data_IF_594570124879
#
_entry.id   IF_594570124879
#
_cell.length_a   1.000
_cell.length_b   1.000
_cell.length_c   1.000
_cell.angle_alpha   90.00
_cell.angle_beta   90.00
_cell.angle_gamma   90.00
#
_symmetry.space_group_name_H-M   'P 1'
#
loop_
_entity.id
_entity.type
_entity.pdbx_description
1 polymer ?
#
# COMPACT_ATOMS: atom_id res chain seq x y z
N UNK A 1 9.54 -11.26 16.75
CA UNK A 1 8.95 -11.25 15.93
C UNK A 1 7.05 -11.68 16.20
N UNK A 2 5.90 -10.37 16.10
CA UNK A 2 4.87 -10.73 16.69
C UNK A 2 3.85 -11.48 15.29
N UNK A 3 2.85 -12.34 15.77
CA UNK A 3 2.03 -11.95 14.71
C UNK A 3 0.57 -11.13 15.95
N UNK A 4 -0.33 -10.67 14.96
CA UNK A 4 -1.08 -10.33 14.66
C UNK A 4 -2.06 -10.56 14.04
N UNK A 5 -3.90 -11.22 14.40
CA UNK A 5 -4.73 -11.60 13.60
C UNK A 5 -6.06 -10.22 13.95
N UNK A 6 -6.21 -9.82 12.87
CA UNK A 6 -6.99 -8.65 12.67
C UNK A 6 -8.91 -9.09 13.01
N UNK A 7 -8.73 -10.45 12.70
CA UNK A 7 -9.86 -10.73 12.45
C UNK A 7 -10.40 -11.50 14.43
N UNK A 8 -9.54 -11.21 15.25
CA UNK A 8 -9.46 -11.21 16.71
C UNK A 8 -10.14 -10.12 17.29
N UNK A 9 -9.82 -9.00 16.69
CA UNK A 9 -10.25 -7.24 17.27
C UNK A 9 -11.69 -7.32 16.89
N UNK A 10 -12.11 -6.21 17.66
CA UNK A 10 -13.27 -5.74 17.55
C UNK A 10 -13.61 -5.13 16.27
N UNK A 11 -14.54 -4.97 15.21
CA UNK A 11 -14.71 -4.74 14.16
C UNK A 11 -13.11 -5.06 13.23
N UNK A 12 -12.35 -5.43 13.73
CA UNK A 12 -11.29 -6.18 12.75
C UNK A 12 -10.43 -5.03 12.58
N UNK A 13 -10.13 -3.86 13.13
CA UNK A 13 -9.04 -2.39 12.75
C UNK A 13 -8.14 -2.33 14.30
N UNK A 14 -6.88 -1.63 13.06
CA UNK A 14 -6.14 -1.56 14.58
C UNK A 14 -5.73 -0.01 14.20
N UNK A 15 -6.45 0.64 14.99
CA UNK A 15 -7.10 2.11 14.97
C UNK A 15 -6.05 3.23 16.21
N UNK A 16 -4.91 3.86 15.11
CA UNK A 16 -4.47 4.65 15.80
C UNK A 16 -4.29 6.53 15.98
N UNK A 17 -4.36 7.32 17.03
CA UNK A 17 -4.89 8.20 16.90
C UNK A 17 -3.09 9.25 16.46
N UNK A 18 -2.04 8.40 16.15
CA UNK A 18 -0.59 8.90 16.17
C UNK A 18 0.05 7.86 14.93
N UNK A 19 1.01 8.07 14.84
CA UNK A 19 2.10 7.40 13.82
C UNK A 19 1.92 6.09 14.47
N UNK A 20 2.25 5.07 13.33
CA UNK A 20 2.77 3.58 13.77
C UNK A 20 3.40 2.91 13.20
N UNK A 21 4.09 2.58 13.81
CA UNK A 21 5.24 1.47 13.55
C UNK A 21 4.82 0.16 13.46
N UNK A 22 5.14 -0.56 12.27
CA UNK A 22 5.38 -2.07 12.29
C UNK A 22 6.49 -2.78 12.28
N UNK A 23 7.43 -3.34 13.02
CA UNK A 23 8.96 -4.08 12.56
C UNK A 23 8.37 -5.42 13.26
N UNK A 24 9.69 -6.21 12.27
CA UNK A 24 9.45 -7.64 12.60
C UNK A 24 8.18 -8.22 12.83
N UNK A 25 7.19 -7.90 12.54
CA UNK A 25 5.64 -8.73 12.80
C UNK A 25 5.36 -8.60 11.64
N UNK A 26 3.94 -9.69 11.65
CA UNK A 26 3.05 -10.07 10.94
C UNK A 26 1.44 -10.20 10.64
N UNK A 27 0.89 -9.52 10.42
CA UNK A 27 -0.29 -9.01 10.45
C UNK A 27 -0.77 -9.84 9.58
N UNK A 28 -2.31 -10.41 10.18
CA UNK A 28 -2.99 -11.26 9.00
C UNK A 28 -4.64 -10.97 9.11
N UNK A 29 -5.11 -10.42 8.01
CA UNK A 29 -6.49 -9.62 7.72
C UNK A 29 -7.67 -11.03 7.89
N UNK A 30 -8.51 -10.50 7.69
CA UNK A 30 -8.74 -9.32 7.22
C UNK A 30 -8.92 -8.29 7.66
N UNK A 31 -9.17 -6.83 7.02
CA UNK A 31 -8.80 -5.68 8.18
C UNK A 31 -8.47 -4.64 8.19
N UNK A 32 -8.02 -3.40 8.64
CA UNK A 32 -7.61 -2.37 8.53
C UNK A 32 -6.87 -1.75 9.34
N UNK A 33 -5.38 -1.22 9.26
CA UNK A 33 -4.88 -0.61 9.45
C UNK A 33 -4.28 0.91 9.49
N UNK A 34 -5.38 1.70 10.48
CA UNK A 34 -5.43 3.01 10.18
C UNK A 34 -4.84 4.07 11.30
N UNK A 35 -3.62 4.99 10.72
CA UNK A 35 -3.32 5.87 11.23
C UNK A 35 -3.48 7.52 11.15
N UNK A 36 -3.86 7.93 11.97
CA UNK A 36 -3.79 9.74 11.95
C UNK A 36 -2.36 10.14 11.57
N UNK A 37 -1.22 9.74 11.43
CA UNK A 37 -0.30 10.12 11.50
C UNK A 37 0.38 9.43 10.68
N UNK A 38 1.43 9.14 10.46
CA UNK A 38 2.19 8.31 10.04
C UNK A 38 2.30 7.10 9.64
N UNK A 39 2.40 5.86 8.71
CA UNK A 39 2.68 4.51 8.79
C UNK A 39 4.30 4.57 8.72
N UNK A 40 4.71 3.17 9.49
CA UNK A 40 6.48 3.07 8.84
C UNK A 40 6.02 1.45 9.13
N UNK A 41 6.16 0.80 7.83
CA UNK A 41 6.44 -1.15 8.04
C UNK A 41 7.86 -1.13 7.60
N UNK A 42 8.43 -2.13 8.22
CA UNK A 42 9.65 -2.02 8.25
C UNK A 42 10.35 -3.47 8.83
N UNK A 43 11.70 -3.97 8.85
CA UNK A 43 12.25 -5.33 9.28
C UNK A 43 11.87 -6.36 9.30
N UNK A 44 11.55 -6.82 8.05
CA UNK A 44 10.88 -7.87 7.23
C UNK A 44 9.79 -8.08 7.89
N UNK A 45 8.75 -7.26 7.92
CA UNK A 45 6.89 -7.19 8.16
C UNK A 45 6.75 -7.63 6.93
N UNK A 46 5.23 -8.23 7.79
CA UNK A 46 4.37 -9.10 6.63
C UNK A 46 3.16 -8.76 6.89
N UNK A 47 2.02 -7.95 5.91
CA UNK A 47 1.07 -7.54 5.97
C UNK A 47 0.36 -8.62 4.93
N UNK A 48 -0.14 -9.40 5.54
CA UNK A 48 -0.97 -10.69 4.99
C UNK A 48 -2.85 -10.83 4.95
N UNK A 49 -2.80 -10.45 3.49
CA UNK A 49 -4.61 -10.77 3.22
C UNK A 49 -5.07 -9.68 3.24
N UNK A 50 -6.48 -9.62 3.07
CA UNK A 50 -7.56 -8.55 2.60
C UNK A 50 -7.43 -7.42 3.55
N UNK A 51 -6.32 -6.90 3.52
CA UNK A 51 -6.06 -5.59 4.54
C UNK A 51 -5.60 -4.20 4.08
N UNK A 52 -6.28 -3.21 4.20
CA UNK A 52 -6.54 -1.83 4.17
C UNK A 52 -5.18 -1.10 4.71
N UNK A 53 -4.36 -0.49 4.70
CA UNK A 53 -3.32 -0.02 5.39
C UNK A 53 -3.95 1.42 4.75
N UNK A 54 -3.64 2.80 6.00
CA UNK A 54 -4.50 3.82 5.63
C UNK A 54 -3.90 5.11 6.58
N UNK A 55 -3.05 5.91 6.14
CA UNK A 55 -2.59 7.20 7.01
C UNK A 55 -2.73 8.24 6.52
N UNK A 56 -2.99 9.30 7.08
CA UNK A 56 -3.42 10.97 7.03
C UNK A 56 -1.83 11.30 6.89
N UNK A 57 -0.86 10.58 7.10
CA UNK A 57 0.38 11.21 6.88
C UNK A 57 1.39 10.55 5.89
N UNK A 58 2.76 10.26 5.94
CA UNK A 58 3.07 9.22 5.23
C UNK A 58 3.17 8.06 4.97
N UNK A 59 3.70 7.36 4.40
CA UNK A 59 3.67 5.89 4.30
C UNK A 59 5.25 5.50 4.03
N UNK A 60 5.73 4.74 4.97
CA UNK A 60 7.43 4.28 4.48
C UNK A 60 7.28 2.88 4.59
N UNK A 61 7.40 2.08 3.26
CA UNK A 61 7.66 0.26 3.27
C UNK A 61 8.74 0.43 3.07
N UNK A 62 9.79 -1.14 4.23
CA UNK A 62 10.86 -0.97 3.74
C UNK A 62 11.60 -2.14 3.99
N UNK A 63 11.82 -3.13 3.17
CA UNK A 63 12.31 -4.40 3.53
C UNK A 63 11.25 -5.40 4.13
N UNK A 64 10.10 -5.01 3.59
CA UNK A 64 8.64 -5.52 3.62
C UNK A 64 7.69 -6.49 2.71
N UNK A 65 7.05 -6.97 3.25
CA UNK A 65 5.71 -7.77 2.18
C UNK A 65 4.62 -7.60 2.59
N UNK A 66 4.03 -6.26 1.53
CA UNK A 66 2.61 -6.17 1.22
C UNK A 66 1.22 -7.16 0.55
N UNK A 67 0.33 -7.99 0.96
CA UNK A 67 0.15 -9.03 0.47
C UNK A 67 1.10 -10.33 -0.15
N UNK A 68 0.45 -11.29 -0.46
CA UNK A 68 1.23 -12.82 -0.68
C UNK A 68 1.12 -12.96 -1.90
N UNK A 69 -0.09 -12.29 -2.80
CA UNK A 69 -0.58 -12.40 -3.65
C UNK A 69 -1.53 -11.61 -4.37
N UNK A 70 -2.21 -12.00 -5.52
CA UNK A 70 -3.12 -11.07 -5.78
C UNK A 70 -4.87 -11.14 -5.58
N UNK A 71 -4.67 -12.50 -4.96
CA UNK A 71 -5.92 -12.97 -4.52
C UNK A 71 -5.76 -12.45 -2.54
N UNK A 72 -4.92 -12.53 -2.47
CA UNK A 72 -4.91 -11.97 -0.45
C UNK A 72 -3.58 -10.67 -0.54
N UNK A 73 -4.13 -9.63 -1.26
CA UNK A 73 -3.87 -8.63 -1.74
C UNK A 73 -4.14 -7.09 -0.55
N UNK A 74 -3.38 -6.58 -0.67
CA UNK A 74 -3.36 -5.29 0.35
C UNK A 74 -3.49 -4.13 0.01
N UNK A 75 -4.26 -2.72 0.34
CA UNK A 75 -4.71 -1.30 -0.11
C UNK A 75 -3.72 -0.66 0.97
N UNK A 76 -2.84 -0.23 -0.11
CA UNK A 76 -2.64 1.04 0.37
C UNK A 76 -3.24 2.11 0.34
N UNK A 77 -3.17 3.21 1.37
CA UNK A 77 -3.79 4.86 0.99
C UNK A 77 -2.76 5.60 2.25
N UNK A 78 -2.13 6.74 1.46
CA UNK A 78 -1.13 7.81 1.92
C UNK A 78 -1.47 8.97 1.55
N UNK A 79 -2.44 10.21 3.06
CA UNK A 79 -2.45 11.53 2.16
C UNK A 79 -1.26 12.36 2.07
N UNK A 80 -0.12 11.80 2.70
CA UNK A 80 1.54 12.18 2.85
C UNK A 80 1.61 11.65 1.61
N UNK A 81 3.58 11.82 1.81
CA UNK A 81 4.44 10.84 0.58
C UNK A 81 4.17 9.36 1.21
N UNK A 82 4.42 8.75 -0.04
CA UNK A 82 4.24 7.45 0.00
C UNK A 82 6.32 6.73 -1.03
N UNK A 83 7.04 5.93 0.20
CA UNK A 83 7.98 5.57 -0.23
C UNK A 83 7.96 3.74 0.52
N UNK A 84 8.21 3.29 -0.74
CA UNK A 84 8.46 2.05 -0.84
C UNK A 84 9.51 1.67 -1.08
N UNK A 85 10.84 0.45 -0.56
CA UNK A 85 12.19 0.69 -0.08
C UNK A 85 12.30 -0.99 -0.45
N UNK A 86 13.34 -1.31 -1.18
CA UNK A 86 13.10 -2.67 -1.14
C UNK A 86 12.19 -4.25 -0.65
N UNK A 87 10.84 -4.26 -1.42
CA UNK A 87 9.60 -4.70 -0.39
C UNK A 87 8.90 -5.14 -2.11
N UNK A 88 8.03 -6.14 -1.39
CA UNK A 88 7.00 -6.63 -2.52
C UNK A 88 6.01 -6.28 -1.88
N UNK A 89 5.25 -5.97 -3.15
CA UNK A 89 3.56 -5.01 -2.71
C UNK A 89 2.97 -6.27 -3.97
N UNK A 90 1.53 -6.91 -3.00
CA UNK A 90 0.57 -7.17 -3.75
C UNK A 90 -0.82 -6.27 -3.48
N UNK A 91 -0.72 -5.76 -5.02
CA UNK A 91 -2.24 -4.76 -4.33
C UNK A 91 -2.71 -3.31 -5.38
N UNK A 92 -3.36 -2.76 -4.29
CA UNK A 92 -3.11 -1.15 -5.23
C UNK A 92 -2.66 -0.21 -4.16
N UNK A 93 -1.52 0.61 -4.38
CA UNK A 93 -1.35 1.72 -4.32
C UNK A 93 -2.09 3.28 -4.43
N UNK A 94 -2.67 3.85 -3.51
CA UNK A 94 -3.01 4.83 -3.84
C UNK A 94 -2.27 6.02 -2.90
N UNK A 95 -1.48 7.00 -3.80
CA UNK A 95 -0.85 8.44 -3.40
C UNK A 95 -1.25 9.39 -3.36
N UNK A 96 -1.89 10.48 -2.39
CA UNK A 96 -2.15 11.58 -2.43
C UNK A 96 -1.54 12.60 -2.09
N UNK A 97 0.17 12.26 -1.71
CA UNK A 97 0.90 12.89 -1.29
C UNK A 97 2.16 13.66 -2.11
N UNK A 98 2.97 14.53 -2.41
CA UNK A 98 3.47 15.19 -3.25
C UNK A 98 4.19 14.15 -4.26
N UNK A 99 4.90 13.08 -3.51
CA UNK A 99 5.96 11.61 -3.90
C UNK A 99 5.09 10.85 -3.70
N UNK A 100 5.15 9.93 -4.85
CA UNK A 100 5.35 8.47 -4.43
C UNK A 100 6.60 8.06 -5.24
N UNK A 101 7.62 7.10 -4.22
CA UNK A 101 8.58 6.64 -5.00
C UNK A 101 8.31 5.06 -4.57
N UNK A 102 9.21 4.09 -5.72
CA UNK A 102 9.04 2.78 -5.71
C UNK A 102 10.78 2.73 -5.94
N UNK A 103 11.71 2.28 -4.52
CA UNK A 103 13.10 1.98 -4.94
C UNK A 103 13.62 0.47 -4.49
N UNK A 104 14.16 -0.28 -5.41
CA UNK A 104 14.34 -1.57 -5.56
C UNK A 104 13.12 -2.32 -5.42
N UNK A 105 11.59 -1.80 -5.28
CA UNK A 105 10.53 -2.21 -5.06
C UNK A 105 10.09 -3.26 -6.19
N UNK A 106 9.42 -4.62 -5.88
CA UNK A 106 8.19 -5.86 -6.65
C UNK A 106 7.18 -5.18 -6.41
N UNK A 107 6.28 -4.49 -7.27
CA UNK A 107 4.75 -4.38 -7.42
C UNK A 107 3.75 -5.19 -8.53
N UNK A 108 3.18 -5.85 -8.00
CA UNK A 108 1.90 -6.60 -8.59
C UNK A 108 0.39 -6.23 -8.41
N UNK A 109 0.06 -5.39 -9.30
CA UNK A 109 -1.57 -4.80 -9.38
C UNK A 109 -1.88 -3.17 -10.00
N UNK A 110 -2.00 -2.56 -9.29
CA UNK A 110 -2.54 -1.34 -9.61
C UNK A 110 -1.85 -0.22 -9.05
N UNK A 111 -1.30 1.38 -9.27
CA UNK A 111 -0.98 2.21 -8.62
C UNK A 111 -1.72 3.21 -9.44
N UNK A 112 -2.13 4.45 -8.03
CA UNK A 112 -2.76 5.28 -8.79
C UNK A 112 -2.11 6.78 -7.41
N UNK A 113 -1.64 7.09 -8.47
CA UNK A 113 -0.80 8.52 -8.03
C UNK A 113 -1.60 10.04 -8.38
N UNK A 114 -2.16 10.62 -7.36
CA UNK A 114 -2.46 12.19 -7.29
C UNK A 114 -1.13 13.18 -7.23
N UNK A 115 -0.50 12.46 -6.77
CA UNK A 115 0.79 13.51 -6.31
C UNK A 115 1.58 14.07 -7.58
N UNK A 116 2.64 15.26 -7.12
CA UNK A 116 2.90 15.40 -8.58
C UNK A 116 4.45 14.83 -8.81
N UNK A 117 4.44 13.79 -8.34
CA UNK A 117 5.95 13.04 -8.55
C UNK A 117 5.93 11.38 -8.71
N UNK A 118 6.07 10.72 -9.53
CA UNK A 118 5.97 9.36 -9.34
C UNK A 118 7.38 9.20 -9.46
N UNK A 119 8.30 8.13 -9.02
CA UNK A 119 9.78 7.69 -9.56
C UNK A 119 9.88 6.18 -9.31
N UNK A 120 10.34 5.58 -10.13
CA UNK A 120 10.28 3.97 -10.24
C UNK A 120 11.97 4.03 -9.85
N UNK A 121 13.01 3.99 -9.04
CA UNK A 121 14.35 3.93 -8.62
C UNK A 121 14.64 2.80 -8.82
N UNK A 122 16.09 2.52 -9.45
CA UNK A 122 16.89 0.85 -9.36
C UNK A 122 16.10 -0.17 -10.00
N UNK A 123 16.05 -1.13 -9.36
CA UNK A 123 15.34 -2.12 -9.97
C UNK A 123 13.54 -2.33 -9.94
N UNK A 124 13.17 -1.24 -9.45
CA UNK A 124 11.92 -1.30 -9.47
C UNK A 124 10.82 -1.83 -10.48
N UNK A 125 10.17 -2.77 -10.63
CA UNK A 125 9.23 -3.52 -11.14
C UNK A 125 7.64 -2.98 -10.94
N UNK A 126 6.84 -2.53 -11.82
CA UNK A 126 5.76 -2.90 -11.57
C UNK A 126 5.03 -3.78 -12.94
N UNK A 127 4.19 -4.76 -12.50
CA UNK A 127 3.51 -5.96 -13.38
C UNK A 127 2.05 -5.29 -12.66
N UNK A 128 1.40 -5.04 -13.62
CA UNK A 128 0.05 -3.88 -13.56
C UNK A 128 -0.16 -3.09 -14.64
N UNK A 129 -1.50 -2.06 -13.91
CA UNK A 129 -1.61 -0.54 -14.10
C UNK A 129 -0.95 0.32 -13.37
N UNK A 130 -0.65 1.43 -13.83
CA UNK A 130 -0.63 2.71 -13.62
C UNK A 130 -1.34 3.55 -14.28
N UNK A 131 -2.10 4.63 -13.31
CA UNK A 131 -2.96 6.03 -13.35
C UNK A 131 -2.04 6.63 -12.61
N UNK A 132 -1.35 7.50 -13.24
CA UNK A 132 -0.49 8.79 -13.04
C UNK A 132 -1.00 10.04 -13.07
N UNK A 133 -1.23 11.18 -12.12
CA UNK A 133 -1.72 12.86 -12.69
C UNK A 133 -0.87 13.67 -13.35
N UNK A 134 0.65 13.19 -13.60
CA UNK A 134 1.68 13.65 -13.58
C UNK A 134 2.60 12.39 -14.43
N UNK A 135 3.98 12.93 -15.22
CA UNK A 135 4.74 11.60 -15.37
C UNK A 135 4.83 10.77 -14.30
N UNK A 136 5.84 10.15 -15.44
CA UNK A 136 6.25 8.49 -14.44
C UNK A 136 7.87 8.67 -14.64
N UNK A 137 8.33 8.86 -13.78
CA UNK A 137 9.91 8.63 -14.04
C UNK A 137 10.68 7.76 -13.39
N UNK A 138 11.26 7.52 -14.75
CA UNK A 138 12.35 6.10 -14.19
C UNK A 138 13.60 6.01 -14.25
N UNK A 139 14.17 5.98 -13.30
CA UNK A 139 15.69 5.88 -12.71
C UNK A 139 15.86 4.99 -12.13
N UNK A 140 16.98 4.81 -13.11
CA UNK A 140 18.06 3.54 -13.04
C UNK A 140 18.06 2.26 -14.16
N UNK A 141 18.73 1.70 -14.23
CA UNK A 141 18.91 0.97 -15.20
C UNK A 141 17.51 -0.32 -15.49
N UNK A 142 17.14 -0.93 -14.81
CA UNK A 142 16.17 -1.96 -14.74
C UNK A 142 15.01 -1.43 -14.37
N UNK A 143 14.83 -0.09 -13.59
CA UNK A 143 12.97 -0.12 -13.70
C UNK A 143 12.21 -0.08 -14.65
N UNK A 144 10.91 -0.96 -14.52
CA UNK A 144 10.30 -1.20 -15.59
C UNK A 144 8.62 -1.14 -14.97
N UNK A 145 7.73 -0.81 -16.01
CA UNK A 145 6.42 -1.22 -16.02
C UNK A 145 5.85 -1.94 -17.33
N UNK A 146 5.19 -2.95 -16.69
CA UNK A 146 4.61 -4.48 -17.57
C UNK A 146 3.23 -4.78 -17.10
N UNK A 147 2.37 -4.28 -18.16
CA UNK A 147 0.77 -4.79 -18.24
C UNK A 147 0.87 -6.12 -17.51
N UNK A 148 -0.32 -6.03 -16.19
CA UNK A 148 -0.09 -7.21 -15.39
C UNK A 148 -1.82 -7.40 -15.31
N UNK A 149 -2.05 -8.72 -14.19
CA UNK A 149 -3.52 -8.72 -13.74
C UNK A 149 -3.21 -7.75 -12.84
N UNK A 150 -5.05 -7.66 -12.23
CA UNK A 150 -5.31 -6.65 -11.01
C UNK A 150 -5.79 -7.29 -10.11
N UNK A 151 -5.53 -7.11 -8.87
CA UNK A 151 -5.72 -7.52 -7.51
C UNK A 151 -7.17 -8.11 -7.31
N UNK A 152 -7.97 -8.98 -7.10
CA UNK A 152 -9.16 -9.77 -7.21
C UNK A 152 -10.38 -9.69 -6.36
N UNK A 153 -9.74 -8.20 -5.40
CA UNK A 153 -10.43 -8.06 -4.50
C UNK A 153 -11.03 -6.57 -5.11
N UNK A 154 -10.53 -6.10 -6.16
CA UNK A 154 -11.62 -4.61 -6.53
C UNK A 154 -13.00 -5.61 -7.00
N UNK A 155 -13.89 -5.07 -6.14
CA UNK A 155 -15.29 -5.53 -6.59
C UNK A 155 -16.07 -6.70 -5.84
N UNK A 156 -15.16 -7.42 -4.76
CA UNK A 156 -15.42 -8.00 -3.21
C UNK A 156 -16.21 -7.60 -2.84
N UNK A 157 -17.03 -7.74 -2.71
CA UNK A 157 -17.80 -7.88 -0.97
C UNK A 157 -16.91 -8.19 0.14
N UNK A 158 -15.73 -7.66 1.21
CA UNK A 158 -14.54 -8.10 1.58
C UNK A 158 -15.58 -8.43 3.15
N UNK A 159 -16.86 -8.05 3.02
CA UNK A 159 -17.61 -7.83 4.33
C UNK A 159 -17.05 -6.84 5.33
N UNK A 160 -16.59 -5.91 4.85
CA UNK A 160 -16.54 -4.23 5.28
C UNK A 160 -17.17 -3.27 4.77
N UNK A 161 -18.00 -2.97 5.73
CA UNK A 161 -18.88 -1.96 5.43
C UNK A 161 -17.99 -0.88 4.32
N UNK A 162 -18.60 -0.56 2.89
CA UNK A 162 -17.64 0.66 2.26
C UNK A 162 -17.07 1.98 3.57
N UNK A 163 -15.84 2.30 3.91
CA UNK A 163 -15.62 3.07 4.45
C UNK A 163 -15.38 4.64 3.69
N UNK A 164 -16.20 4.77 3.58
CA UNK A 164 -16.21 6.43 2.74
C UNK A 164 -15.23 7.87 3.20
N UNK A 165 -13.65 8.01 3.03
CA UNK A 165 -13.13 8.20 3.87
C UNK A 165 -13.44 10.18 3.86
N UNK A 166 -13.81 10.97 4.53
CA UNK A 166 -14.31 12.13 4.59
C UNK A 166 -14.07 12.76 3.52
N UNK A 167 -14.23 12.78 2.37
CA UNK A 167 -13.42 14.09 1.01
C UNK A 167 -12.80 13.35 0.11
N UNK A 168 -12.72 11.72 0.30
CA UNK A 168 -12.47 11.44 -0.57
C UNK A 168 -14.18 10.87 -2.20
N UNK A 169 -14.49 11.96 -2.43
CA UNK A 169 -15.18 12.01 -3.69
C UNK A 169 -14.01 12.22 -4.83
N UNK A 170 -14.09 10.39 -5.12
CA UNK A 170 -13.86 10.37 -6.59
C UNK A 170 -14.68 10.93 -7.87
N UNK A 171 -14.26 12.40 -8.57
CA UNK A 171 -15.26 12.65 -9.57
C UNK A 171 -14.39 12.20 -10.30
N UNK A 172 -15.02 11.61 -11.46
CA UNK A 172 -14.42 11.49 -12.38
C UNK A 172 -14.62 12.03 -13.55
#
# INVERSE_FOLDING_TARGET
NRTINLSSYSERKLLVNSDITISNSTINGPGYIVANGNITINSNSVINGDIYVICNGNLNVTNSQLGTSLSAAVITYSKGNAEYENSTVYGLIVSKGNSLELDGTAHYGAVLNHGSSFTLVGNSDITGSVVSRFSVDLEGNSASITRGNMPEFIGKDIGLDPFVLPGSYLEF
#
